data_IF_123907237350
#
_entry.id   IF_123907237350
#
_cell.length_a   1.000
_cell.length_b   1.000
_cell.length_c   1.000
_cell.angle_alpha   90.00
_cell.angle_beta   90.00
_cell.angle_gamma   90.00
#
_symmetry.space_group_name_H-M   'P 1'
#
loop_
_entity.id
_entity.type
_entity.pdbx_description
1 polymer ?
#
# COMPACT_ATOMS: atom_id res chain seq x y z
N UNK A 1 -6.29 -17.70 -2.70
CA UNK A 1 -5.95 -16.70 -1.06
C UNK A 1 -7.13 -17.37 -0.44
N UNK A 2 -8.29 -17.56 -0.73
CA UNK A 2 -9.24 -18.44 0.18
C UNK A 2 -9.24 -19.60 0.93
N UNK A 3 -8.58 -20.02 -0.01
CA UNK A 3 -8.38 -21.43 0.35
C UNK A 3 -7.12 -21.89 1.11
N UNK A 4 -6.21 -21.46 0.84
CA UNK A 4 -4.80 -21.16 1.71
C UNK A 4 -5.24 -20.86 3.08
N UNK A 5 -5.97 -19.77 3.22
CA UNK A 5 -6.35 -19.16 4.96
C UNK A 5 -6.98 -20.22 5.02
N UNK A 6 -8.01 -20.52 4.65
CA UNK A 6 -9.18 -21.67 5.31
C UNK A 6 -8.25 -23.18 5.91
N UNK A 7 -7.29 -23.13 4.89
CA UNK A 7 -6.42 -24.87 5.33
C UNK A 7 -5.71 -24.33 6.70
N UNK A 8 -5.31 -22.70 6.65
CA UNK A 8 -4.26 -22.75 8.05
C UNK A 8 -5.01 -22.80 9.36
N UNK A 9 -6.70 -21.69 8.53
CA UNK A 9 -6.93 -21.76 10.20
C UNK A 9 -8.39 -23.01 10.23
N UNK A 10 -8.06 -24.23 9.79
CA UNK A 10 -9.14 -25.41 9.98
C UNK A 10 -8.75 -25.88 10.04
N UNK A 11 -9.16 -27.33 10.77
CA UNK A 11 -8.85 -29.08 10.96
C UNK A 11 -8.69 -29.85 9.75
N UNK A 12 -10.59 -29.09 9.33
CA UNK A 12 -11.04 -29.93 8.33
C UNK A 12 -11.52 -28.21 7.53
N UNK A 13 -10.88 -27.53 6.62
CA UNK A 13 -11.62 -26.76 5.94
C UNK A 13 -12.81 -27.09 4.60
N UNK A 14 -13.78 -26.48 4.59
CA UNK A 14 -14.67 -26.56 3.71
C UNK A 14 -14.31 -26.41 2.43
N UNK A 15 -14.99 -27.13 1.29
CA UNK A 15 -14.86 -27.00 0.23
C UNK A 15 -15.40 -26.06 -0.32
N UNK A 16 -14.35 -24.67 -0.76
CA UNK A 16 -15.39 -23.39 -1.19
C UNK A 16 -15.60 -24.02 -2.61
N UNK A 17 -17.31 -23.15 -2.96
CA UNK A 17 -17.45 -23.61 -4.40
C UNK A 17 -17.15 -22.52 -5.15
N UNK A 18 -16.61 -22.74 -6.51
CA UNK A 18 -16.51 -21.23 -7.12
C UNK A 18 -17.45 -20.59 -7.21
N UNK A 19 -18.94 -20.20 -7.16
CA UNK A 19 -19.91 -19.38 -6.55
C UNK A 19 -19.66 -18.72 -5.31
N UNK A 20 -18.66 -19.16 -4.57
CA UNK A 20 -18.87 -18.45 -3.03
C UNK A 20 -18.06 -17.22 -2.76
N UNK A 21 -17.34 -16.36 -3.81
CA UNK A 21 -16.57 -15.37 -4.16
C UNK A 21 -17.72 -14.13 -4.37
N UNK A 22 -18.88 -14.27 -5.10
CA UNK A 22 -19.79 -14.06 -5.92
C UNK A 22 -21.05 -14.07 -5.20
N UNK A 23 -21.20 -14.77 -4.38
CA UNK A 23 -22.55 -14.90 -3.06
C UNK A 23 -22.07 -14.20 -1.88
N UNK A 24 -21.12 -13.93 -1.52
CA UNK A 24 -20.13 -13.34 -0.33
C UNK A 24 -20.55 -12.06 -0.73
N UNK A 25 -19.71 -11.52 -1.90
CA UNK A 25 -20.03 -9.89 -2.49
C UNK A 25 -21.30 -9.49 -2.46
N UNK A 26 -22.13 -9.87 -2.87
CA UNK A 26 -23.57 -9.88 -3.15
C UNK A 26 -24.68 -9.78 -1.78
N UNK A 27 -24.25 -11.07 -0.88
CA UNK A 27 -24.71 -10.35 0.28
C UNK A 27 -24.21 -9.16 1.04
N UNK A 28 -23.15 -8.34 0.81
CA UNK A 28 -22.19 -7.54 1.54
C UNK A 28 -22.36 -6.33 0.74
N UNK A 29 -23.85 -5.44 0.50
CA UNK A 29 -23.58 -4.56 0.11
C UNK A 29 -22.56 -3.33 0.42
N UNK A 30 -21.88 -3.75 1.71
CA UNK A 30 -21.42 -2.55 1.88
C UNK A 30 -19.30 -2.61 1.18
N UNK A 31 -19.21 -3.98 1.07
CA UNK A 31 -18.04 -4.32 0.25
C UNK A 31 -18.50 -3.90 -1.13
N UNK A 32 -17.69 -2.58 -1.46
CA UNK A 32 -17.41 -1.95 -2.89
C UNK A 32 -16.04 -2.50 -3.46
N UNK A 33 -16.34 -3.25 -4.85
CA UNK A 33 -14.65 -3.31 -5.55
C UNK A 33 -14.66 -1.63 -6.08
N UNK A 34 -13.22 -1.39 -6.07
CA UNK A 34 -12.62 -0.21 -6.62
C UNK A 34 -11.41 -0.09 -7.17
N UNK A 35 -10.85 -0.05 -8.43
CA UNK A 35 -9.64 -0.50 -9.13
C UNK A 35 -8.99 0.37 -8.29
N UNK A 36 -7.58 -0.25 -7.87
CA UNK A 36 -6.37 0.49 -7.54
C UNK A 36 -6.04 0.86 -8.54
N UNK A 37 -5.41 2.64 -7.97
CA UNK A 37 -4.00 2.86 -8.93
C UNK A 37 -2.86 2.00 -9.21
N UNK A 38 -2.69 1.90 -10.33
CA UNK A 38 -1.75 0.87 -11.06
C UNK A 38 -0.26 1.61 -10.17
N UNK A 39 -0.04 0.60 -9.14
CA UNK A 39 1.39 0.65 -8.78
C UNK A 39 2.12 0.82 -9.71
N UNK A 40 3.37 2.12 -9.79
CA UNK A 40 4.62 1.66 -11.04
C UNK A 40 5.56 0.43 -10.73
N UNK A 41 5.17 -0.87 -11.95
CA UNK A 41 5.86 -2.01 -11.66
C UNK A 41 7.12 -1.91 -11.52
N UNK A 42 7.60 -0.91 -11.79
CA UNK A 42 9.32 -0.29 -12.20
C UNK A 42 9.85 -0.35 -11.12
N UNK A 43 8.73 0.51 -10.59
CA UNK A 43 9.02 1.12 -8.99
C UNK A 43 9.03 0.08 -8.17
N UNK A 44 7.92 -1.00 -7.98
CA UNK A 44 8.07 -2.10 -7.61
C UNK A 44 9.14 -3.21 -7.50
N UNK A 45 10.03 -3.48 -8.75
CA UNK A 45 11.04 -3.95 -8.92
C UNK A 45 12.73 -3.39 -8.22
N UNK A 46 12.48 -1.91 -7.99
CA UNK A 46 13.33 -1.73 -7.34
C UNK A 46 13.33 -1.91 -6.01
N UNK A 47 12.03 -1.55 -5.52
CA UNK A 47 12.07 -1.42 -3.94
C UNK A 47 12.65 -3.22 -3.23
N UNK A 48 14.09 -2.99 -2.75
CA UNK A 48 14.69 -3.83 -1.97
C UNK A 48 14.19 -3.86 -0.03
N UNK A 49 13.29 -4.57 0.02
CA UNK A 49 13.18 -5.04 1.48
C UNK A 49 13.84 -4.57 2.40
N UNK A 50 15.07 -4.97 2.32
CA UNK A 50 16.44 -4.79 3.06
C UNK A 50 16.66 -3.12 3.00
N UNK A 51 16.83 -2.62 2.15
CA UNK A 51 17.34 -0.77 2.23
C UNK A 51 15.60 -0.24 2.40
N UNK A 52 14.83 -0.70 2.58
CA UNK A 52 13.54 -0.31 3.06
C UNK A 52 13.69 0.12 4.86
N UNK A 53 13.91 -1.48 5.26
CA UNK A 53 13.98 -1.38 6.88
C UNK A 53 15.14 -0.83 7.15
N UNK A 54 16.28 -0.80 6.38
CA UNK A 54 17.22 0.05 7.20
C UNK A 54 17.31 1.32 7.37
N UNK A 55 16.30 1.78 6.04
CA UNK A 55 16.31 3.13 6.14
C UNK A 55 14.99 3.01 7.18
N UNK A 56 13.70 2.61 7.54
CA UNK A 56 13.13 3.12 8.70
C UNK A 56 13.60 2.74 10.34
N UNK A 57 14.71 1.93 10.48
CA UNK A 57 15.66 1.50 11.61
C UNK A 57 16.63 2.87 11.60
N UNK A 58 17.05 3.70 10.76
CA UNK A 58 17.87 5.22 10.34
C UNK A 58 17.04 6.32 10.76
N UNK A 59 16.04 6.39 10.28
CA UNK A 59 14.73 7.23 10.99
C UNK A 59 14.52 7.07 12.56
N UNK A 60 14.22 5.79 12.69
CA UNK A 60 13.89 5.80 13.88
C UNK A 60 15.01 6.24 15.07
N UNK A 61 16.11 6.00 14.74
CA UNK A 61 17.39 6.06 15.55
C UNK A 61 17.85 7.38 15.65
N UNK A 62 17.46 8.65 14.57
CA UNK A 62 17.22 9.58 14.51
C UNK A 62 16.52 10.60 15.44
N UNK A 63 14.93 9.80 14.81
CA UNK A 63 13.92 10.77 15.58
C UNK A 63 14.12 10.63 17.05
N UNK A 64 14.70 9.17 17.81
CA UNK A 64 15.09 8.80 19.24
C UNK A 64 16.00 9.59 19.35
N UNK A 65 17.15 10.01 19.02
CA UNK A 65 18.57 10.57 19.42
C UNK A 65 18.17 12.33 19.06
N UNK A 66 17.55 13.17 18.51
CA UNK A 66 16.97 14.34 18.15
C UNK A 66 15.83 14.64 18.93
N UNK A 67 14.89 13.41 19.29
CA UNK A 67 13.60 13.87 20.50
C UNK A 67 12.72 14.53 19.58
N UNK A 68 12.75 14.02 18.14
CA UNK A 68 11.74 14.94 17.17
C UNK A 68 10.09 14.01 17.78
N UNK A 69 8.93 15.19 18.08
CA UNK A 69 7.94 14.59 18.32
C UNK A 69 7.10 14.45 16.76
N UNK A 70 6.03 13.53 16.92
CA UNK A 70 5.72 13.27 15.95
C UNK A 70 4.31 14.12 15.01
N UNK A 71 4.27 15.12 15.85
CA UNK A 71 3.97 16.25 15.60
C UNK A 71 4.68 17.53 14.21
N UNK A 72 5.89 17.06 14.98
CA UNK A 72 7.12 17.75 13.95
C UNK A 72 7.91 17.09 13.01
N UNK A 73 6.98 16.21 12.81
CA UNK A 73 7.36 14.95 11.00
C UNK A 73 6.45 15.39 10.24
N UNK A 74 7.08 16.54 9.04
CA UNK A 74 6.21 16.45 7.76
C UNK A 74 7.00 15.80 7.09
N UNK A 75 5.93 15.49 6.05
CA UNK A 75 5.90 14.75 4.63
C UNK A 75 6.34 15.96 3.89
N UNK A 76 8.34 15.67 3.01
CA UNK A 76 8.11 16.74 2.13
C UNK A 76 8.29 15.37 0.47
N UNK A 77 6.93 15.36 0.14
CA UNK A 77 6.89 15.16 -1.13
C UNK A 77 6.63 16.60 -1.71
N UNK A 78 7.51 16.69 -3.12
CA UNK A 78 7.85 17.92 -4.14
C UNK A 78 6.40 17.87 -4.98
N UNK A 79 6.08 19.30 -4.37
CA UNK A 79 4.79 19.56 -4.93
C UNK A 79 5.59 20.22 -6.42
N UNK A 80 5.16 19.80 -7.29
CA UNK A 80 6.09 20.20 -8.70
C UNK A 80 5.51 21.11 -9.10
N UNK A 81 6.24 22.41 -8.70
CA UNK A 81 6.44 23.84 -9.55
C UNK A 81 7.20 23.32 -11.48
N UNK A 82 6.19 23.27 -11.81
CA UNK A 82 6.40 23.47 -13.20
C UNK A 82 7.17 24.63 -13.37
N UNK A 83 8.59 24.98 -13.09
CA UNK A 83 9.75 25.65 -13.69
C UNK A 83 10.17 25.51 -15.03
N UNK A 84 9.22 26.16 -16.50
CA UNK A 84 9.71 26.07 -17.57
C UNK A 84 8.21 25.81 -18.94
N UNK A 85 6.89 26.09 -18.11
CA UNK A 85 5.74 26.39 -19.31
C UNK A 85 5.89 28.03 -19.46
N UNK A 86 6.53 28.25 -20.34
CA UNK A 86 5.72 29.56 -20.92
C UNK A 86 4.98 29.01 -22.34
N UNK A 87 3.73 28.93 -21.59
CA UNK A 87 2.82 28.57 -22.52
C UNK A 87 2.66 30.19 -23.31
N UNK A 88 2.96 30.29 -24.71
CA UNK A 88 2.46 31.24 -25.24
C UNK A 88 0.93 30.43 -26.40
N UNK A 89 -0.06 31.10 -25.53
CA UNK A 89 -1.34 31.14 -26.03
C UNK A 89 -1.51 32.07 -27.55
N UNK A 90 -1.79 31.35 -28.32
CA UNK A 90 -2.10 31.51 -29.32
C UNK A 90 -3.87 32.01 -29.76
#
# INVERSE_FOLDING_TARGET
MAHVLLSDRLESPPLLSEKWVRRFVNRHDEIKSKYNRRYDYQRALCEDPKKILDWFRLFQNVKAKYGILEQDIYNFDETGFLMGMTATYK
#
